data_IF_117034611043
#
_entry.id   IF_117034611043
#
_cell.length_a   1.000
_cell.length_b   1.000
_cell.length_c   1.000
_cell.angle_alpha   90.00
_cell.angle_beta   90.00
_cell.angle_gamma   90.00
#
_symmetry.space_group_name_H-M   'P 1'
#
loop_
_entity.id
_entity.type
_entity.pdbx_description
1 polymer ?
#
# COMPACT_ATOMS: atom_id res chain seq x y z
N UNK A 1 14.32 14.80 -3.68
CA UNK A 1 13.86 14.65 -2.15
C UNK A 1 12.69 13.75 -2.56
N UNK A 2 12.51 12.67 -2.08
CA UNK A 2 11.37 11.63 -2.62
C UNK A 2 10.56 12.02 -1.53
N UNK A 3 9.09 12.46 -1.45
CA UNK A 3 8.23 12.40 -0.34
C UNK A 3 7.44 11.07 -0.14
N UNK A 4 7.82 10.60 1.37
CA UNK A 4 7.14 9.34 1.49
C UNK A 4 5.90 9.61 2.69
N UNK A 5 5.19 8.90 2.29
CA UNK A 5 3.61 9.25 3.01
C UNK A 5 3.25 7.63 3.30
N UNK A 6 2.93 8.15 4.63
CA UNK A 6 2.34 6.61 5.65
C UNK A 6 2.95 6.19 6.98
N UNK A 7 2.09 6.41 7.59
CA UNK A 7 1.92 5.42 9.33
C UNK A 7 2.59 6.57 10.09
N UNK A 8 1.34 6.69 11.09
CA UNK A 8 1.67 6.84 12.85
C UNK A 8 1.57 5.96 13.49
N UNK A 9 3.18 5.87 14.05
CA UNK A 9 3.39 4.99 15.66
C UNK A 9 2.48 3.60 15.72
N UNK A 10 3.33 2.70 15.38
CA UNK A 10 3.12 1.50 15.98
C UNK A 10 4.37 0.58 15.52
N UNK A 11 5.10 0.33 16.56
CA UNK A 11 6.13 -0.67 16.39
C UNK A 11 7.25 -0.30 15.70
N UNK A 12 8.09 0.70 15.89
CA UNK A 12 9.70 0.75 14.66
C UNK A 12 10.66 0.22 14.29
N UNK A 13 10.49 -1.01 15.14
CA UNK A 13 11.62 -2.13 15.28
C UNK A 13 11.05 -2.85 14.37
N UNK A 14 9.75 -3.16 13.57
CA UNK A 14 9.14 -3.57 12.40
C UNK A 14 9.13 -2.85 11.06
N UNK A 15 9.58 -1.87 11.35
CA UNK A 15 9.38 -0.85 9.96
C UNK A 15 10.82 -0.78 9.75
N UNK A 16 10.90 -1.37 8.42
CA UNK A 16 11.89 -1.04 7.40
C UNK A 16 11.47 0.09 6.69
N UNK A 17 12.11 1.41 6.76
CA UNK A 17 12.41 2.34 6.40
C UNK A 17 13.05 2.94 5.19
N UNK A 18 13.93 2.19 4.99
CA UNK A 18 14.88 1.67 3.54
C UNK A 18 14.60 2.04 2.11
N UNK A 19 14.32 2.70 1.48
CA UNK A 19 14.12 2.72 0.29
C UNK A 19 14.34 1.42 -0.48
N UNK A 20 14.00 0.28 -0.84
CA UNK A 20 13.93 -0.74 -1.74
C UNK A 20 13.46 -0.97 -3.27
N UNK A 21 14.55 -0.61 -4.16
CA UNK A 21 14.05 -0.39 -5.47
C UNK A 21 13.92 -1.78 -5.52
N UNK A 22 12.85 -1.98 -6.35
CA UNK A 22 12.05 -3.23 -7.21
C UNK A 22 12.79 -3.70 -8.22
N UNK A 23 12.58 -4.77 -8.95
CA UNK A 23 12.89 -4.90 -10.17
C UNK A 23 12.82 -4.34 -11.12
N UNK A 24 11.27 -3.92 -11.45
CA UNK A 24 10.83 -3.01 -12.00
C UNK A 24 10.65 -1.73 -12.05
N UNK A 25 11.60 -1.19 -11.30
CA UNK A 25 12.33 -0.10 -10.73
C UNK A 25 11.39 0.97 -10.12
N UNK A 26 9.97 0.53 -9.82
CA UNK A 26 9.58 1.19 -8.02
C UNK A 26 10.17 1.31 -7.29
N UNK A 27 9.66 1.70 -6.55
CA UNK A 27 11.00 1.66 -4.95
C UNK A 27 9.75 1.87 -3.74
N UNK A 28 9.77 0.84 -3.35
CA UNK A 28 9.15 1.03 -1.38
C UNK A 28 9.78 1.28 -1.34
N UNK A 29 9.10 2.50 -0.58
CA UNK A 29 9.70 3.57 0.02
C UNK A 29 9.60 3.05 2.01
N UNK A 30 8.47 1.92 2.32
CA UNK A 30 8.49 1.48 3.64
C UNK A 30 8.03 -0.12 3.45
N UNK A 31 8.55 -0.69 3.94
CA UNK A 31 8.13 -2.34 4.35
C UNK A 31 8.14 -2.46 5.44
N UNK A 32 6.54 -3.15 6.07
CA UNK A 32 6.29 -3.64 7.05
C UNK A 32 5.61 -5.31 7.11
N UNK A 33 5.82 -6.37 7.87
CA UNK A 33 5.41 -7.64 7.53
C UNK A 33 5.52 -8.07 9.29
N UNK A 34 4.15 -8.68 9.48
CA UNK A 34 3.89 -9.18 11.19
C UNK A 34 4.98 -10.72 11.47
N UNK A 35 5.30 -11.29 12.57
CA UNK A 35 6.29 -12.12 12.85
C UNK A 35 5.70 -13.56 12.53
N UNK A 36 6.03 -14.43 12.11
CA UNK A 36 5.21 -15.63 11.86
C UNK A 36 4.61 -16.04 12.41
N UNK A 37 3.26 -16.72 12.28
CA UNK A 37 2.64 -16.91 11.28
C UNK A 37 1.72 -15.35 10.70
N UNK A 38 2.68 -14.73 9.54
CA UNK A 38 2.15 -13.31 9.21
C UNK A 38 1.05 -13.32 8.58
N UNK A 39 -0.04 -12.53 9.12
CA UNK A 39 -1.10 -12.62 8.55
C UNK A 39 -1.31 -11.63 7.79
N UNK A 40 -0.75 -10.51 7.71
CA UNK A 40 -0.69 -9.05 7.16
C UNK A 40 0.92 -8.52 6.52
N UNK A 41 0.55 -7.92 5.96
CA UNK A 41 2.03 -7.38 5.50
C UNK A 41 1.37 -5.69 4.84
N UNK A 42 2.11 -4.82 5.36
CA UNK A 42 2.09 -3.87 5.01
C UNK A 42 3.18 -2.83 3.87
N UNK A 43 2.94 -2.01 3.27
CA UNK A 43 3.89 -1.47 1.76
C UNK A 43 3.51 0.16 1.84
N UNK A 44 4.53 1.38 2.30
CA UNK A 44 4.13 2.30 1.01
C UNK A 44 5.46 2.38 0.17
N UNK A 45 4.49 2.79 -1.16
CA UNK A 45 4.93 2.91 -2.40
C UNK A 45 6.01 4.56 -2.46
N UNK A 46 6.56 4.85 -3.03
CA UNK A 46 6.96 6.27 -3.77
C UNK A 46 6.12 6.50 -4.42
N UNK A 47 6.01 8.32 -4.59
CA UNK A 47 4.70 8.01 -5.41
C UNK A 47 5.53 8.35 -6.63
N UNK A 48 7.21 8.31 -6.95
CA UNK A 48 8.00 8.03 -7.95
C UNK A 48 8.74 7.34 -7.78
N UNK A 49 9.22 6.24 -9.09
CA UNK A 49 8.57 6.35 -10.19
C UNK A 49 7.20 5.45 -9.45
N UNK A 50 6.11 6.23 -10.16
CA UNK A 50 4.45 5.93 -9.74
C UNK A 50 4.13 4.67 -10.51
N UNK A 51 4.00 3.85 -9.87
CA UNK A 51 3.28 2.84 -9.83
C UNK A 51 1.72 3.15 -10.07
N UNK A 52 0.83 3.11 -11.41
CA UNK A 52 -0.11 3.30 -11.78
C UNK A 52 -1.28 3.12 -11.14
N UNK A 53 -2.60 3.73 -10.57
CA UNK A 53 -3.90 3.36 -9.65
C UNK A 53 -4.74 2.59 -10.93
N UNK A 54 -4.36 2.66 -12.15
CA UNK A 54 -5.15 2.09 -13.09
C UNK A 54 -4.68 0.65 -12.80
N UNK A 55 -3.35 0.19 -13.52
CA UNK A 55 -2.64 -0.45 -12.87
C UNK A 55 -2.81 -1.67 -11.87
N UNK A 56 -3.06 -0.58 -11.03
CA UNK A 56 -3.27 -1.59 -9.55
C UNK A 56 -5.06 -1.86 -9.23
N UNK A 57 -5.61 -1.15 -10.16
CA UNK A 57 -7.06 -1.79 -10.52
C UNK A 57 -7.69 -2.73 -11.33
N UNK A 58 -6.30 -3.10 -12.50
CA UNK A 58 -6.60 -3.85 -13.05
C UNK A 58 -6.18 -5.96 -12.63
N UNK A 59 -4.92 -5.16 -11.70
CA UNK A 59 -4.39 -6.47 -11.51
C UNK A 59 -5.31 -6.90 -9.85
N UNK A 60 -5.40 -6.45 -9.40
CA UNK A 60 -6.71 -6.24 -7.68
C UNK A 60 -8.13 -6.56 -8.30
N UNK A 61 -8.64 -5.82 -9.09
CA UNK A 61 -10.06 -6.44 -9.26
C UNK A 61 -10.32 -5.41 -7.95
N UNK A 62 -9.75 -4.44 -7.44
CA UNK A 62 -10.44 -3.68 -6.34
C UNK A 62 -11.06 -2.33 -6.54
N UNK A 63 -12.34 -2.53 -5.63
CA UNK A 63 -13.43 -1.55 -5.76
C UNK A 63 -13.05 -0.25 -4.63
N UNK A 64 -13.41 0.96 -5.38
CA UNK A 64 -13.68 1.75 -4.26
C UNK A 64 -13.96 1.82 -2.52
N UNK A 65 -13.37 1.91 -1.78
CA UNK A 65 -13.61 1.60 -0.42
C UNK A 65 -14.84 2.45 0.06
N UNK A 66 -16.12 2.34 1.03
CA UNK A 66 -16.94 2.73 0.99
C UNK A 66 -17.44 3.74 1.95
N UNK A 67 -15.83 3.86 2.56
CA UNK A 67 -15.39 5.22 3.31
C UNK A 67 -14.23 5.65 3.41
N UNK A 68 -13.98 6.94 2.64
CA UNK A 68 -12.40 7.73 2.49
C UNK A 68 -12.19 7.72 3.56
N UNK A 69 -10.27 7.17 4.04
CA UNK A 69 -10.03 7.05 5.51
C UNK A 69 -9.21 8.75 5.33
N UNK A 70 -8.82 9.37 4.25
CA UNK A 70 -8.56 10.92 4.49
C UNK A 70 -9.09 11.76 3.60
N UNK A 71 -9.31 12.93 3.39
CA UNK A 71 -9.69 13.83 2.07
C UNK A 71 -8.28 13.81 1.33
N UNK A 72 -8.80 13.38 0.20
CA UNK A 72 -8.15 13.31 -1.41
C UNK A 72 -7.28 12.46 -1.32
N UNK A 73 -7.26 11.08 -0.68
CA UNK A 73 -6.87 9.44 -0.72
C UNK A 73 -7.87 8.64 -0.70
N UNK A 74 -8.14 8.58 -2.76
CA UNK A 74 -9.23 6.95 -2.00
C UNK A 74 -8.49 5.74 -2.14
N UNK A 75 -9.18 5.21 -1.05
CA UNK A 75 -8.85 3.62 -0.67
C UNK A 75 -9.79 3.06 -1.98
N UNK A 76 -9.19 1.51 -2.13
CA UNK A 76 -9.67 0.54 -2.80
C UNK A 76 -9.45 -0.64 -2.04
N UNK A 77 -10.46 -1.80 -1.78
CA UNK A 77 -10.64 -2.78 -1.40
C UNK A 77 -10.54 -4.04 -2.61
N UNK A 78 -9.98 -4.93 -2.56
CA UNK A 78 -10.80 -6.72 -3.08
C UNK A 78 -10.38 -8.01 -2.06
N UNK A 79 -11.73 -8.40 -1.93
CA UNK A 79 -11.20 -9.65 -1.34
C UNK A 79 -10.95 -11.07 -2.17
N UNK A 80 -10.44 -11.79 -1.95
CA UNK A 80 -10.36 -13.02 -2.61
C UNK A 80 -9.64 -14.31 -2.27
N UNK A 81 -9.78 -15.02 -1.77
CA UNK A 81 -9.30 -16.77 -0.99
C UNK A 81 -9.38 -16.47 0.38
N UNK A 82 -9.74 -15.62 0.77
CA UNK A 82 -9.47 -15.29 2.46
C UNK A 82 -8.33 -14.28 2.36
N UNK A 83 -8.03 -13.37 1.51
CA UNK A 83 -7.10 -12.63 1.80
C UNK A 83 -7.69 -11.12 1.39
N UNK A 84 -7.51 -9.89 1.97
CA UNK A 84 -8.04 -9.14 1.38
C UNK A 84 -6.75 -8.43 1.05
N UNK A 85 -6.77 -7.14 -0.25
CA UNK A 85 -5.94 -6.40 -0.43
C UNK A 85 -6.64 -4.76 -0.05
N UNK A 86 -6.10 -4.20 0.60
CA UNK A 86 -6.45 -2.87 0.25
C UNK A 86 -5.04 -2.10 -0.10
N UNK A 87 -5.67 -0.78 -1.18
CA UNK A 87 -4.41 -0.14 -1.32
C UNK A 87 -5.20 1.67 -1.55
N UNK A 88 -4.35 2.52 -0.99
CA UNK A 88 -4.90 4.23 -1.25
C UNK A 88 -4.01 4.50 -2.15
N UNK A 89 -4.63 5.73 -2.73
CA UNK A 89 -3.37 6.37 -3.77
C UNK A 89 -3.15 7.80 -2.98
N UNK A 90 -1.92 8.75 -4.40
CA UNK A 90 -1.50 10.18 -4.00
C UNK A 90 -2.86 10.84 -4.28
N UNK A 91 -3.39 11.95 -3.43
CA UNK A 91 -4.07 13.10 -3.27
C UNK A 91 -4.72 13.48 -4.65
N UNK A 92 -4.12 13.31 -5.87
CA UNK A 92 -4.00 13.33 -7.26
C UNK A 92 -4.95 12.04 -7.85
N UNK A 93 -5.32 10.67 -7.00
CA UNK A 93 -5.54 10.04 -7.30
C UNK A 93 -4.53 8.82 -8.57
N UNK A 94 -3.26 9.50 -8.51
CA UNK A 94 -2.48 8.71 -9.93
C UNK A 94 -1.66 7.75 -9.87
N UNK A 95 -0.79 8.02 -8.53
CA UNK A 95 -0.14 6.47 -7.94
C UNK A 95 -0.38 6.15 -7.27
N UNK A 96 -0.26 4.97 -6.51
CA UNK A 96 -0.41 3.98 -5.76
C UNK A 96 0.73 4.50 -4.25
N UNK A 97 0.13 4.56 -3.31
CA UNK A 97 0.97 5.46 -2.12
C UNK A 97 1.04 4.03 -1.13
N UNK A 98 -0.07 3.61 -0.92
CA UNK A 98 0.20 2.22 0.32
C UNK A 98 -0.54 1.33 -0.43
N UNK A 99 -0.09 0.23 0.12
CA UNK A 99 -0.78 -1.40 0.21
C UNK A 99 -0.70 -1.81 1.47
N UNK A 100 -1.74 -2.84 1.59
CA UNK A 100 -2.20 -3.39 2.44
C UNK A 100 -2.52 -5.00 2.54
N UNK A 101 -2.04 -6.04 2.93
CA UNK A 101 -2.52 -7.49 2.41
C UNK A 101 -2.97 -7.86 3.97
N UNK A 102 -4.09 -8.45 4.33
CA UNK A 102 -4.12 -9.36 5.21
C UNK A 102 -5.30 -10.59 4.74
N UNK A 103 -4.88 -11.75 5.82
CA UNK A 103 -6.11 -12.40 5.67
C UNK A 103 -7.51 -12.13 6.60
N UNK A 104 -8.37 -12.54 5.44
CA UNK A 104 -9.86 -13.07 5.65
C UNK A 104 -10.11 -13.09 7.15
N UNK A 105 -9.93 -12.98 7.92
CA UNK A 105 -9.93 -13.99 9.42
C UNK A 105 -11.25 -12.96 10.58
#
# INVERSE_FOLDING_TARGET
MMKLYGIASVDSKRIDNQPKTLQDRHVLSMFWLEPAPAHFMSMAVAAEPCFPTARALQITGAKPHTQERSTGAQTYDAIRNAVMVSFSTTPDGKCVSYIHIDSDQ
#
